data_IF_782996218651
#
_entry.id   IF_782996218651
#
_cell.length_a   1.000
_cell.length_b   1.000
_cell.length_c   1.000
_cell.angle_alpha   90.00
_cell.angle_beta   90.00
_cell.angle_gamma   90.00
#
_symmetry.space_group_name_H-M   'P 1'
#
loop_
_entity.id
_entity.type
_entity.pdbx_description
1 polymer ?
#
# COMPACT_ATOMS: atom_id res chain seq x y z
N UNK A 1 7.24 -2.83 26.06
CA UNK A 1 7.83 -2.98 24.76
C UNK A 1 6.49 -2.92 23.78
N UNK A 2 6.52 -2.04 22.83
CA UNK A 2 5.20 -1.86 21.74
C UNK A 2 5.22 -2.75 20.88
N UNK A 3 4.34 -3.72 21.16
CA UNK A 3 4.22 -4.81 20.28
C UNK A 3 3.62 -4.66 19.30
N UNK A 4 3.04 -3.33 18.30
CA UNK A 4 2.80 -3.52 17.66
C UNK A 4 3.05 -4.17 16.39
N UNK A 5 2.54 -4.35 15.22
CA UNK A 5 3.36 -4.53 13.33
C UNK A 5 3.94 -3.06 13.07
N UNK A 6 4.86 -3.60 12.75
CA UNK A 6 5.95 -2.38 11.87
C UNK A 6 5.27 -2.51 10.47
N UNK A 7 5.59 -0.77 9.56
CA UNK A 7 6.04 -1.17 8.30
C UNK A 7 7.14 -1.57 7.57
N UNK A 8 7.15 -2.54 6.56
CA UNK A 8 8.48 -2.98 5.88
C UNK A 8 9.19 -1.65 5.64
N UNK A 9 8.82 -0.64 5.50
CA UNK A 9 9.51 0.42 4.12
C UNK A 9 10.02 1.18 5.09
N UNK A 10 8.89 1.74 6.57
CA UNK A 10 9.33 2.73 7.15
C UNK A 10 9.62 2.72 8.35
N UNK A 11 9.33 0.97 8.90
CA UNK A 11 9.50 0.63 10.29
C UNK A 11 8.77 1.41 11.28
N UNK A 12 8.00 2.14 11.29
CA UNK A 12 6.99 2.52 12.33
C UNK A 12 5.90 1.86 11.93
N UNK A 13 5.32 2.13 13.40
CA UNK A 13 4.03 1.48 13.78
C UNK A 13 2.96 1.33 13.14
N UNK A 14 2.28 0.73 12.82
CA UNK A 14 0.72 0.89 12.25
C UNK A 14 -0.22 1.74 13.41
N UNK A 15 -1.11 2.23 12.67
CA UNK A 15 -1.65 3.55 13.38
C UNK A 15 -3.15 3.31 12.94
N UNK A 16 -4.43 3.22 13.61
CA UNK A 16 -5.82 3.80 13.29
C UNK A 16 -5.74 5.41 12.44
N UNK A 17 -5.06 5.98 13.27
CA UNK A 17 -4.92 7.75 12.99
C UNK A 17 -3.49 8.11 12.86
N UNK A 18 -2.45 8.79 12.34
CA UNK A 18 -3.13 9.38 10.95
C UNK A 18 -3.40 8.43 9.83
N UNK A 19 -4.19 8.67 8.98
CA UNK A 19 -4.50 7.80 7.83
C UNK A 19 -3.30 6.94 7.37
N UNK A 20 -2.23 8.01 7.07
CA UNK A 20 -0.83 7.34 6.01
C UNK A 20 0.06 6.47 7.18
N UNK A 21 -0.38 6.10 8.54
CA UNK A 21 0.38 5.29 9.38
C UNK A 21 -0.65 3.92 9.37
N UNK A 22 -2.00 4.13 8.56
CA UNK A 22 -2.84 2.57 8.32
C UNK A 22 -2.20 1.90 7.87
N UNK A 23 -2.24 0.40 8.10
CA UNK A 23 -1.77 -0.81 7.17
C UNK A 23 -2.75 -0.77 6.25
N UNK A 24 -2.14 -1.17 5.28
CA UNK A 24 -2.98 -2.28 3.80
C UNK A 24 -2.14 -3.42 3.95
N UNK A 25 -2.78 -4.15 2.98
CA UNK A 25 -2.68 -5.25 3.15
C UNK A 25 -2.39 -5.86 1.51
N UNK A 26 -1.44 -6.42 0.70
CA UNK A 26 -1.31 -6.68 -0.32
C UNK A 26 -2.10 -8.22 -0.80
N UNK A 27 -2.15 -8.43 -1.95
CA UNK A 27 -2.52 -10.14 -2.11
C UNK A 27 -2.10 -10.95 -2.02
N UNK A 28 -0.44 -10.47 -1.54
CA UNK A 28 0.18 -11.65 -1.09
C UNK A 28 0.34 -11.97 0.75
N UNK A 29 -0.41 -11.00 1.35
CA UNK A 29 -0.53 -10.94 2.87
C UNK A 29 0.30 -10.01 3.17
N UNK A 30 1.22 -9.91 2.71
CA UNK A 30 2.06 -8.47 3.35
C UNK A 30 1.45 -6.94 3.79
N UNK A 31 2.12 -6.70 4.59
CA UNK A 31 1.55 -5.50 4.70
C UNK A 31 2.44 -3.93 5.08
N UNK A 32 1.69 -2.81 4.46
CA UNK A 32 2.50 -1.94 4.10
C UNK A 32 1.57 -0.69 4.71
N UNK A 33 2.14 0.82 5.34
CA UNK A 33 1.62 1.95 5.45
C UNK A 33 1.02 2.50 4.29
N UNK A 34 -0.33 3.00 4.62
CA UNK A 34 -1.07 4.11 3.46
C UNK A 34 0.02 4.98 2.50
N UNK A 35 0.59 5.67 3.91
CA UNK A 35 1.81 6.51 3.36
C UNK A 35 2.82 5.71 2.61
N UNK A 36 3.79 5.06 2.79
CA UNK A 36 4.53 4.27 1.85
C UNK A 36 4.10 3.86 0.43
N UNK A 37 2.58 3.27 0.69
CA UNK A 37 1.77 2.62 -0.84
C UNK A 37 1.52 3.85 -1.30
N UNK A 38 0.95 5.50 -1.44
CA UNK A 38 1.07 6.47 -1.72
C UNK A 38 2.25 7.04 -2.35
N UNK A 39 3.49 6.74 -1.57
CA UNK A 39 4.66 7.46 -2.27
C UNK A 39 5.30 6.35 -3.23
N UNK A 40 5.47 4.93 -3.33
CA UNK A 40 5.42 4.19 -4.12
C UNK A 40 4.82 4.36 -5.52
N UNK A 41 3.35 5.14 -5.38
CA UNK A 41 2.75 5.08 -6.21
C UNK A 41 3.29 6.43 -7.17
N UNK A 42 3.47 7.32 -6.74
CA UNK A 42 3.82 8.54 -7.09
C UNK A 42 4.94 8.49 -7.83
N UNK A 43 6.13 7.85 -7.00
CA UNK A 43 7.43 7.41 -7.58
C UNK A 43 7.30 6.83 -8.35
N UNK A 44 6.20 6.00 -8.84
CA UNK A 44 6.31 4.76 -10.29
C UNK A 44 5.48 6.03 -11.38
N UNK A 45 4.76 6.65 -10.72
CA UNK A 45 3.78 7.45 -12.02
C UNK A 45 4.74 8.82 -12.73
N UNK A 46 5.80 9.58 -11.72
CA UNK A 46 7.22 9.75 -12.11
C UNK A 46 7.76 9.19 -12.97
N UNK A 47 8.42 8.02 -12.51
CA UNK A 47 9.46 7.66 -13.09
C UNK A 47 8.20 7.01 -14.89
N UNK A 48 7.02 6.79 -14.92
CA UNK A 48 6.78 6.61 -16.02
C UNK A 48 6.73 7.62 -17.02
N UNK A 49 6.61 8.89 -16.11
CA UNK A 49 6.79 9.71 -17.02
C UNK A 49 7.72 10.66 -17.34
N UNK A 50 8.72 10.43 -16.86
CA UNK A 50 9.99 10.78 -17.24
C UNK A 50 10.38 9.56 -18.60
N UNK A 51 10.53 8.33 -18.49
CA UNK A 51 10.97 7.39 -19.10
C UNK A 51 10.64 6.99 -20.00
N UNK A 52 9.39 7.17 -19.73
CA UNK A 52 7.82 6.88 -21.64
C UNK A 52 7.17 7.97 -22.36
N UNK A 53 7.38 9.28 -21.77
CA UNK A 53 6.67 10.56 -22.11
C UNK A 53 5.44 9.84 -21.90
N UNK A 54 5.04 9.34 -20.79
CA UNK A 54 3.64 9.04 -20.31
C UNK A 54 2.91 7.75 -21.37
N UNK A 55 3.60 7.35 -21.39
CA UNK A 55 2.71 5.80 -22.10
C UNK A 55 1.96 5.60 -21.46
N UNK A 56 0.57 4.85 -22.07
CA UNK A 56 -0.55 4.83 -21.31
C UNK A 56 -0.96 3.28 -21.11
N UNK A 57 -0.16 2.30 -21.50
CA UNK A 57 0.38 1.28 -21.17
C UNK A 57 0.56 0.97 -19.99
N UNK A 58 1.51 1.43 -19.03
CA UNK A 58 1.96 1.35 -18.36
C UNK A 58 0.90 1.28 -17.09
N UNK A 59 0.36 -0.12 -16.34
CA UNK A 59 -0.84 -0.10 -15.40
C UNK A 59 -0.37 0.66 -14.50
N UNK A 60 -0.95 1.64 -13.96
CA UNK A 60 -0.66 2.73 -12.59
C UNK A 60 -1.13 2.13 -11.46
N UNK A 61 -2.41 1.35 -11.38
CA UNK A 61 -2.64 0.41 -10.48
C UNK A 61 -2.08 -0.77 -9.99
N UNK A 62 -0.83 -1.09 -10.31
CA UNK A 62 -0.10 -2.22 -10.05
C UNK A 62 0.84 -1.91 -9.21
N UNK A 63 1.04 -2.37 -8.22
CA UNK A 63 2.28 -2.03 -6.96
C UNK A 63 2.78 -3.25 -6.52
N UNK A 64 3.96 -3.53 -6.89
CA UNK A 64 4.90 -4.61 -6.38
C UNK A 64 5.06 -5.09 -4.94
N UNK A 65 4.63 -5.92 -4.31
CA UNK A 65 5.01 -5.68 -2.65
C UNK A 65 6.26 -5.82 -2.42
N UNK A 66 6.55 -4.93 -1.55
CA UNK A 66 8.52 -4.43 -1.22
C UNK A 66 9.03 -5.49 -0.56
N UNK A 67 7.77 -6.70 -0.07
CA UNK A 67 8.57 -8.07 0.77
C UNK A 67 8.87 -8.52 -0.41
N UNK A 68 7.71 -9.32 -1.24
CA UNK A 68 8.19 -10.53 -1.98
C UNK A 68 8.42 -10.19 -3.71
N UNK A 69 7.85 -9.25 -3.89
CA UNK A 69 7.53 -8.68 -5.37
C UNK A 69 6.40 -8.72 -6.39
N UNK A 70 5.56 -9.74 -5.77
CA UNK A 70 4.35 -10.41 -6.40
C UNK A 70 3.77 -9.00 -6.53
N UNK A 71 3.06 -8.89 -7.56
CA UNK A 71 2.48 -7.82 -7.94
C UNK A 71 1.05 -7.58 -7.69
N UNK A 72 0.71 -6.36 -7.09
CA UNK A 72 -1.35 -6.14 -6.66
C UNK A 72 -1.58 -5.34 -7.29
N UNK A 73 -3.01 -5.24 -7.85
CA UNK A 73 -3.51 -4.31 -8.34
C UNK A 73 -4.15 -3.63 -7.38
N UNK A 74 -3.90 -2.33 -6.85
CA UNK A 74 -4.27 -1.89 -6.21
C UNK A 74 -5.49 -0.45 -6.58
N UNK A 75 -6.51 -1.55 -6.70
CA UNK A 75 -8.08 -0.69 -7.14
C UNK A 75 -8.63 0.60 -5.95
N UNK A 76 -8.34 1.97 -6.45
CA UNK A 76 -9.14 2.35 -5.75
C UNK A 76 -10.42 2.62 -6.51
N UNK A 77 -11.51 2.20 -5.99
CA UNK A 77 -11.86 2.57 -4.89
C UNK A 77 -13.00 1.10 -3.97
N UNK A 78 -12.09 0.05 -4.16
CA UNK A 78 -12.71 -0.98 -3.49
C UNK A 78 -11.75 -1.28 -2.01
N UNK A 79 -10.67 -0.74 -1.86
CA UNK A 79 -10.05 -0.69 -0.58
C UNK A 79 -10.31 -0.51 0.31
N UNK A 80 -11.34 0.74 0.20
CA UNK A 80 -12.51 0.42 1.91
C UNK A 80 -12.98 -0.39 2.66
N UNK A 81 -13.48 -1.61 1.28
CA UNK A 81 -13.97 -2.90 1.41
C UNK A 81 -12.77 -3.81 1.57
N UNK A 82 -11.60 -3.49 2.11
CA UNK A 82 -10.93 -4.99 2.62
C UNK A 82 -10.60 -4.23 3.89
N UNK A 83 -10.60 -2.85 4.35
CA UNK A 83 -10.89 -2.39 6.26
C UNK A 83 -11.77 -3.02 6.82
N UNK A 84 -12.65 -3.51 6.72
CA UNK A 84 -14.06 -3.87 7.32
C UNK A 84 -13.55 -5.22 7.84
N UNK A 85 -12.82 -6.17 7.19
CA UNK A 85 -12.97 -7.85 7.87
C UNK A 85 -12.22 -7.71 8.97
N UNK A 86 -11.04 -6.73 9.16
CA UNK A 86 -10.56 -6.87 10.27
C UNK A 86 -11.04 -6.55 11.78
N UNK A 87 -11.84 -5.38 11.58
CA UNK A 87 -12.17 -4.06 12.82
C UNK A 87 -13.83 -4.51 13.33
N UNK A 88 -14.23 -5.54 12.72
CA UNK A 88 -15.51 -6.09 13.46
C UNK A 88 -15.87 -7.27 13.65
N UNK A 89 -14.59 -8.15 13.84
CA UNK A 89 -14.50 -9.30 14.65
C UNK A 89 -13.97 -9.13 16.25
N UNK A 90 -13.91 -7.70 16.74
CA UNK A 90 -13.70 -7.54 17.79
C UNK A 90 -14.93 -7.18 18.77
N UNK A 91 -16.19 -7.16 18.63
CA UNK A 91 -16.99 -6.78 19.21
C UNK A 91 -17.74 -7.71 19.85
#
# INVERSE_FOLDING_TARGET
MDARPRCNVCHEPFHASPPTSRARIFACGHSTCSGCIDQMRNLRNLESERLLGGDPTINRHMLKCPQCRKETPMFLPKAEKMLRNFAVEQQ
#
